data_IF_292059086026
#
_entry.id   IF_292059086026
#
_cell.length_a   1.000
_cell.length_b   1.000
_cell.length_c   1.000
_cell.angle_alpha   90.00
_cell.angle_beta   90.00
_cell.angle_gamma   90.00
#
_symmetry.space_group_name_H-M   'P 1'
#
loop_
_entity.id
_entity.type
_entity.pdbx_description
1 polymer ?
#
# COMPACT_ATOMS: atom_id res chain seq x y z
N UNK A 1 2.22 -11.06 35.93
CA UNK A 1 2.23 -11.38 34.16
C UNK A 1 2.11 -9.60 33.93
N UNK A 2 3.14 -8.72 33.63
CA UNK A 2 2.57 -7.40 33.22
C UNK A 2 2.51 -7.12 32.06
N UNK A 3 1.23 -7.27 31.49
CA UNK A 3 0.32 -7.08 30.37
C UNK A 3 1.15 -6.48 29.36
N UNK A 4 1.97 -6.64 27.88
CA UNK A 4 2.27 -5.17 27.04
C UNK A 4 0.54 -5.05 26.31
N UNK A 5 -0.02 -4.05 26.63
CA UNK A 5 -1.47 -3.78 25.77
C UNK A 5 -1.11 -3.01 24.57
N UNK A 6 0.08 -2.60 24.05
CA UNK A 6 0.48 -2.47 22.59
C UNK A 6 0.75 -3.52 21.41
N UNK A 7 1.38 -4.86 21.95
CA UNK A 7 1.29 -5.92 21.45
C UNK A 7 -0.02 -7.11 21.63
N UNK A 8 -0.91 -6.70 22.86
CA UNK A 8 -2.22 -7.37 22.62
C UNK A 8 -3.08 -6.83 21.64
N UNK A 9 -3.12 -5.27 21.13
CA UNK A 9 -4.32 -4.68 20.56
C UNK A 9 -3.63 -4.75 19.04
N UNK A 10 -2.42 -4.79 18.87
CA UNK A 10 -1.51 -5.28 17.55
C UNK A 10 -2.14 -6.95 17.39
N UNK A 11 -2.10 -7.93 18.04
CA UNK A 11 -2.36 -9.63 17.96
C UNK A 11 -3.72 -9.44 17.37
N UNK A 12 -4.84 -8.32 18.36
CA UNK A 12 -6.42 -8.60 18.51
C UNK A 12 -6.68 -8.17 17.02
N UNK A 13 -5.89 -7.43 16.64
CA UNK A 13 -6.23 -6.27 15.47
C UNK A 13 -5.80 -7.25 13.71
N UNK A 14 -4.69 -7.98 13.82
CA UNK A 14 -4.30 -8.63 12.85
C UNK A 14 -5.27 -9.73 12.87
N UNK A 15 -5.95 -10.43 13.70
CA UNK A 15 -6.40 -11.96 14.01
C UNK A 15 -7.69 -11.34 13.76
N UNK A 16 -8.44 -10.12 13.77
CA UNK A 16 -9.68 -9.53 13.15
C UNK A 16 -9.14 -9.37 11.83
N UNK A 17 -8.57 -8.27 11.41
CA UNK A 17 -8.55 -8.20 9.97
C UNK A 17 -8.32 -9.58 9.26
N UNK A 18 -7.70 -10.64 9.33
CA UNK A 18 -7.62 -12.32 8.93
C UNK A 18 -8.94 -12.66 8.68
N UNK A 19 -9.67 -12.42 9.81
CA UNK A 19 -10.82 -12.97 9.97
C UNK A 19 -12.23 -12.31 9.09
N UNK A 20 -11.90 -10.71 9.19
CA UNK A 20 -13.04 -10.31 8.24
C UNK A 20 -12.24 -10.58 6.46
N UNK A 21 -10.91 -10.60 5.81
CA UNK A 21 -10.31 -11.27 5.27
C UNK A 21 -10.80 -12.55 4.58
N UNK A 22 -10.98 -13.37 5.37
CA UNK A 22 -11.14 -15.21 5.32
C UNK A 22 -12.71 -15.41 5.34
N UNK A 23 -13.37 -14.02 5.41
CA UNK A 23 -14.98 -13.62 5.96
C UNK A 23 -15.53 -13.24 4.17
N UNK A 24 -14.56 -12.57 3.32
CA UNK A 24 -14.88 -11.48 2.01
C UNK A 24 -14.14 -13.12 1.08
N UNK A 25 -13.38 -13.98 1.55
CA UNK A 25 -12.79 -14.57 0.41
C UNK A 25 -13.48 -15.93 0.20
N UNK A 26 -14.80 -16.06 1.37
CA UNK A 26 -15.77 -17.35 0.71
C UNK A 26 -16.30 -16.90 -0.23
N UNK A 27 -16.74 -16.09 -0.91
CA UNK A 27 -17.14 -16.15 -2.60
C UNK A 27 -16.30 -16.35 -3.37
N UNK A 28 -14.91 -16.56 -3.28
CA UNK A 28 -13.71 -16.80 -3.90
C UNK A 28 -13.74 -18.74 -4.38
N UNK A 29 -13.54 -18.88 -5.39
CA UNK A 29 -13.28 -20.17 -5.66
C UNK A 29 -11.79 -20.57 -5.51
N UNK A 30 -11.64 -21.50 -4.33
CA UNK A 30 -10.21 -22.10 -3.92
C UNK A 30 -9.31 -22.84 -4.82
N UNK A 31 -10.52 -23.84 -5.43
CA UNK A 31 -9.40 -24.90 -6.31
C UNK A 31 -8.75 -25.59 -5.48
N UNK A 32 -7.90 -26.03 -6.10
CA UNK A 32 -6.59 -27.19 -5.09
C UNK A 32 -5.61 -26.73 -5.25
N UNK A 33 -3.91 -26.73 -4.52
CA UNK A 33 -2.60 -26.42 -4.06
C UNK A 33 -2.44 -26.26 -5.44
N UNK A 34 -2.58 -27.31 -6.71
CA UNK A 34 -2.14 -27.84 -7.96
C UNK A 34 -3.07 -26.88 -9.06
N UNK A 35 -3.69 -26.18 -8.86
CA UNK A 35 -4.45 -25.56 -9.48
C UNK A 35 -5.47 -24.73 -8.80
N UNK A 36 -4.64 -23.64 -8.15
CA UNK A 36 -4.82 -22.37 -7.16
C UNK A 36 -6.16 -21.44 -7.92
N UNK A 37 -7.25 -21.74 -7.08
CA UNK A 37 -8.31 -20.85 -7.96
C UNK A 37 -7.81 -19.17 -7.00
N UNK A 38 -8.58 -18.32 -7.21
CA UNK A 38 -8.13 -17.05 -7.07
C UNK A 38 -8.41 -16.48 -5.50
N UNK A 39 -9.67 -17.61 -4.68
CA UNK A 39 -9.16 -17.57 -3.60
C UNK A 39 -8.34 -18.04 -2.22
N UNK A 40 -7.50 -18.80 -3.34
CA UNK A 40 -6.54 -20.10 -2.86
C UNK A 40 -5.02 -19.40 -2.09
N UNK A 41 -4.53 -18.02 -2.21
CA UNK A 41 -3.81 -17.39 -1.93
C UNK A 41 -4.01 -16.64 -0.91
N UNK A 42 -4.87 -15.94 -0.96
CA UNK A 42 -5.73 -14.84 -0.10
C UNK A 42 -5.97 -15.94 1.31
N UNK A 43 -6.73 -16.72 1.28
CA UNK A 43 -6.91 -17.79 2.67
C UNK A 43 -5.19 -18.43 2.96
N UNK A 44 -4.60 -18.84 2.39
CA UNK A 44 -3.06 -19.00 3.11
C UNK A 44 -2.84 -17.83 3.86
N UNK A 45 -2.56 -16.30 2.99
CA UNK A 45 -2.51 -15.62 3.52
C UNK A 45 -2.76 -14.51 4.99
N UNK A 46 -3.94 -15.34 5.05
CA UNK A 46 -5.10 -14.73 6.35
C UNK A 46 -4.89 -15.94 7.09
N UNK A 47 -4.89 -16.72 7.25
CA UNK A 47 -4.46 -18.01 7.91
C UNK A 47 -2.57 -18.03 8.34
N UNK A 48 -1.87 -17.70 7.72
CA UNK A 48 -0.75 -16.93 8.46
C UNK A 48 -1.03 -15.70 9.15
N UNK A 49 -1.65 -15.33 8.76
CA UNK A 49 -1.53 -14.23 9.66
C UNK A 49 -2.16 -13.68 11.23
N UNK A 50 -3.30 -14.88 11.27
CA UNK A 50 -3.97 -15.43 12.64
C UNK A 50 -2.53 -16.32 13.26
N UNK A 51 -2.10 -17.03 12.31
CA UNK A 51 -0.67 -17.49 13.01
C UNK A 51 0.27 -16.39 13.59
N UNK A 52 0.61 -15.73 12.93
CA UNK A 52 1.17 -14.54 13.89
C UNK A 52 0.40 -13.89 14.74
N UNK A 53 -1.04 -13.49 14.48
CA UNK A 53 -1.39 -12.80 15.42
C UNK A 53 -1.70 -13.31 17.08
N UNK A 54 -2.04 -14.90 16.99
CA UNK A 54 -2.03 -15.62 17.57
C UNK A 54 -0.30 -15.61 19.13
N UNK A 55 0.67 -15.86 17.77
CA UNK A 55 1.80 -15.66 18.51
C UNK A 55 2.63 -14.32 19.20
N UNK A 56 1.84 -13.27 18.45
CA UNK A 56 1.99 -11.63 19.15
C UNK A 56 1.28 -11.62 20.45
N UNK A 57 0.27 -12.46 20.33
CA UNK A 57 -0.71 -12.66 21.72
C UNK A 57 -0.01 -12.94 22.27
N UNK A 58 0.85 -14.11 22.74
CA UNK A 58 0.94 -15.24 22.96
C UNK A 58 2.89 -14.42 23.72
N UNK A 59 3.25 -13.50 23.29
CA UNK A 59 4.58 -12.83 23.14
C UNK A 59 4.33 -11.36 24.22
N UNK A 60 2.99 -11.15 24.00
CA UNK A 60 2.40 -10.11 25.08
C UNK A 60 2.02 -9.95 26.62
N UNK A 61 1.96 -11.85 26.70
CA UNK A 61 1.65 -11.95 28.15
C UNK A 61 3.40 -12.12 28.86
N UNK A 62 4.09 -12.09 27.89
CA UNK A 62 5.79 -12.23 28.68
C UNK A 62 6.52 -10.52 28.47
N UNK A 63 6.70 -10.05 27.57
CA UNK A 63 6.83 -8.65 27.36
C UNK A 63 6.60 -7.39 27.94
N UNK A 64 7.40 -6.68 28.33
CA UNK A 64 6.94 -5.42 29.49
C UNK A 64 5.37 -4.61 29.11
N UNK A 65 4.94 -4.16 30.07
CA UNK A 65 4.32 -3.08 29.70
C UNK A 65 4.49 -1.55 28.65
N UNK A 66 4.25 -1.57 27.42
CA UNK A 66 4.18 -0.71 26.71
C UNK A 66 3.04 -0.02 26.77
N UNK A 67 2.72 1.25 27.00
CA UNK A 67 1.12 1.82 26.93
C UNK A 67 0.97 2.01 25.57
N UNK A 68 -0.48 2.25 24.95
CA UNK A 68 -0.53 2.35 23.99
C UNK A 68 -0.66 3.94 23.79
N UNK A 69 -0.11 4.10 22.07
CA UNK A 69 0.31 5.47 22.22
C UNK A 69 -1.82 6.00 21.63
N UNK A 70 -1.95 7.11 22.22
CA UNK A 70 -2.73 7.80 22.22
C UNK A 70 -2.81 9.03 21.47
N UNK A 71 -4.16 8.67 20.34
CA UNK A 71 -3.97 9.14 19.07
C UNK A 71 -4.41 10.94 19.26
N UNK A 72 -3.89 11.75 18.29
CA UNK A 72 -4.29 13.19 18.47
C UNK A 72 -5.53 13.30 17.71
N UNK A 73 -6.45 14.34 18.16
CA UNK A 73 -7.97 14.48 17.11
C UNK A 73 -7.68 14.85 15.90
N UNK A 74 -6.52 15.58 15.72
CA UNK A 74 -5.70 15.63 14.66
C UNK A 74 -5.68 14.38 13.50
N UNK A 75 -5.05 13.65 14.33
CA UNK A 75 -4.49 12.45 13.41
C UNK A 75 -5.71 11.51 13.12
N UNK A 76 -6.69 11.65 13.82
CA UNK A 76 -7.86 10.79 13.47
C UNK A 76 -9.05 11.23 12.71
N UNK A 77 -9.00 13.06 12.63
CA UNK A 77 -9.32 14.15 12.05
C UNK A 77 -8.46 13.64 10.37
N UNK A 78 -7.33 14.05 9.85
CA UNK A 78 -6.76 13.38 8.78
C UNK A 78 -6.93 12.12 8.25
N UNK A 79 -7.49 11.21 9.50
CA UNK A 79 -8.27 9.73 8.84
C UNK A 79 -9.08 9.55 7.96
N UNK A 80 -10.20 10.29 9.17
CA UNK A 80 -11.48 10.65 8.58
C UNK A 80 -11.78 11.69 7.42
N UNK A 81 -11.06 12.81 6.90
CA UNK A 81 -10.71 13.13 6.13
C UNK A 81 -10.71 12.56 4.73
N UNK A 82 -8.92 11.73 5.09
CA UNK A 82 -8.82 10.98 3.81
C UNK A 82 -9.94 9.86 3.01
N UNK A 83 -10.34 9.45 4.04
CA UNK A 83 -11.64 8.41 3.80
C UNK A 83 -12.79 9.15 3.07
N UNK A 84 -13.22 10.23 3.42
CA UNK A 84 -14.07 10.98 2.53
C UNK A 84 -13.62 11.92 1.26
N UNK A 85 -12.61 12.69 1.25
CA UNK A 85 -11.99 13.15 0.19
C UNK A 85 -11.46 11.84 -0.70
N UNK A 86 -10.86 10.55 -0.48
CA UNK A 86 -10.59 9.76 -1.20
C UNK A 86 -12.10 8.92 -2.15
N UNK A 87 -13.31 9.01 -1.61
CA UNK A 87 -14.51 8.26 -1.80
C UNK A 87 -14.90 9.80 -2.60
N UNK A 88 -15.07 10.90 -2.24
CA UNK A 88 -15.22 11.95 -3.15
C UNK A 88 -14.40 11.99 -4.68
N UNK A 89 -13.38 12.11 -4.44
CA UNK A 89 -12.29 11.48 -5.62
C UNK A 89 -12.25 10.29 -6.37
N UNK A 90 -12.91 9.28 -5.92
CA UNK A 90 -13.30 7.91 -6.91
C UNK A 90 -15.01 8.30 -7.60
N UNK A 91 -15.74 9.09 -6.66
CA UNK A 91 -16.80 9.54 -6.94
C UNK A 91 -16.81 10.46 -8.36
N UNK A 92 -15.86 11.62 -8.41
CA UNK A 92 -15.62 12.33 -9.18
C UNK A 92 -14.79 12.28 -10.62
N UNK A 93 -14.21 11.10 -10.32
CA UNK A 93 -13.14 10.46 -11.05
C UNK A 93 -13.71 10.34 -12.84
N UNK A 94 -14.27 9.20 -12.56
CA UNK A 94 -15.46 8.61 -14.00
C UNK A 94 -15.83 10.28 -14.92
N UNK A 95 -16.39 11.32 -14.19
CA UNK A 95 -16.33 12.94 -14.73
C UNK A 95 -15.01 13.60 -15.30
N UNK A 96 -13.98 13.22 -15.34
CA UNK A 96 -12.53 13.68 -15.26
C UNK A 96 -12.12 13.20 -16.96
N UNK A 97 -12.54 11.98 -17.32
CA UNK A 97 -11.98 11.23 -18.20
C UNK A 97 -12.45 9.70 -18.47
N UNK A 98 -12.84 9.49 -19.86
CA UNK A 98 -12.94 7.92 -19.82
C UNK A 98 -12.17 6.57 -19.39
N UNK A 99 -10.47 7.29 -19.52
CA UNK A 99 -9.79 6.20 -18.31
C UNK A 99 -10.33 5.79 -17.08
N UNK A 100 -10.95 6.30 -16.17
CA UNK A 100 -11.24 6.16 -14.92
C UNK A 100 -12.34 5.28 -14.90
N UNK A 101 -13.60 5.12 -16.35
CA UNK A 101 -14.63 4.58 -16.44
C UNK A 101 -14.34 3.04 -16.77
N UNK A 102 -13.46 2.23 -17.17
CA UNK A 102 -12.78 1.36 -17.39
C UNK A 102 -11.70 0.38 -16.80
N UNK A 103 -11.03 0.57 -15.88
CA UNK A 103 -9.83 0.06 -15.40
C UNK A 103 -9.82 -0.06 -13.70
N UNK A 104 -10.66 0.08 -12.83
CA UNK A 104 -10.43 0.25 -11.54
C UNK A 104 -9.70 1.47 -11.25
N UNK A 105 -9.47 2.71 -12.08
CA UNK A 105 -8.35 3.53 -11.82
C UNK A 105 -9.29 4.65 -11.01
N UNK A 106 -10.78 4.49 -11.00
CA UNK A 106 -11.24 5.49 -10.17
C UNK A 106 -11.01 5.14 -8.60
N UNK A 107 -10.77 3.62 -8.27
CA UNK A 107 -10.75 3.09 -7.29
C UNK A 107 -9.35 3.79 -6.80
N UNK A 108 -8.47 3.49 -7.81
CA UNK A 108 -7.02 3.73 -7.57
C UNK A 108 -6.70 5.47 -7.33
N UNK A 109 -7.37 6.07 -8.28
CA UNK A 109 -7.36 7.70 -8.08
C UNK A 109 -7.95 7.80 -6.82
N UNK A 110 -8.95 6.96 -6.10
CA UNK A 110 -9.19 7.45 -5.24
C UNK A 110 -8.85 7.24 -3.74
N UNK A 111 -7.84 5.96 -3.99
CA UNK A 111 -7.06 5.49 -2.92
C UNK A 111 -5.87 6.25 -2.91
N UNK A 112 -4.91 6.93 -3.85
CA UNK A 112 -4.32 8.05 -3.97
C UNK A 112 -4.81 9.22 -3.52
N UNK A 113 -5.80 9.66 -3.75
CA UNK A 113 -6.12 11.32 -3.23
C UNK A 113 -5.91 10.70 -1.58
N UNK A 114 -7.23 9.74 -1.26
CA UNK A 114 -6.65 9.58 0.25
C UNK A 114 -5.73 9.05 1.37
N UNK A 115 -4.70 8.70 0.80
CA UNK A 115 -3.28 8.19 0.94
C UNK A 115 -2.76 9.80 1.31
N UNK A 116 -2.82 10.51 0.00
CA UNK A 116 -1.75 11.69 -0.17
C UNK A 116 -2.57 13.03 1.43
N UNK A 117 -4.03 12.83 1.58
CA UNK A 117 -4.77 13.92 2.46
C UNK A 117 -4.48 13.24 4.04
N UNK A 118 -4.27 12.01 4.03
CA UNK A 118 -3.73 11.21 5.43
C UNK A 118 -2.25 11.63 5.81
N UNK A 119 -1.15 12.05 4.92
CA UNK A 119 0.20 12.48 4.80
C UNK A 119 0.13 13.97 5.55
N UNK A 120 -1.39 14.70 5.79
CA UNK A 120 -1.52 15.94 6.36
C UNK A 120 -0.77 15.93 7.48
N UNK A 121 -1.05 14.53 8.51
CA UNK A 121 -0.59 14.70 9.42
C UNK A 121 0.75 14.02 9.95
N UNK A 122 1.19 14.48 10.46
CA UNK A 122 3.09 14.14 11.05
C UNK A 122 3.41 12.66 11.24
N UNK A 123 2.64 12.15 12.07
CA UNK A 123 2.32 10.63 12.43
C UNK A 123 2.31 9.81 11.43
N UNK A 124 1.30 10.09 10.50
CA UNK A 124 0.75 9.16 9.50
C UNK A 124 1.48 9.43 7.91
N UNK A 125 2.31 10.04 7.85
CA UNK A 125 2.95 10.77 6.50
C UNK A 125 3.61 9.37 6.08
N UNK A 126 4.69 9.07 6.92
CA UNK A 126 5.18 7.87 6.24
C UNK A 126 4.56 6.51 5.54
N UNK A 127 3.37 6.41 6.06
CA UNK A 127 2.68 5.13 5.46
C UNK A 127 1.76 5.66 4.33
N UNK A 128 1.59 7.33 4.75
CA UNK A 128 0.39 7.83 3.18
C UNK A 128 1.61 7.82 2.26
N UNK A 129 2.41 8.22 2.36
CA UNK A 129 3.46 8.13 1.29
C UNK A 129 3.37 6.91 0.71
N UNK A 130 4.22 5.77 1.43
CA UNK A 130 4.29 4.36 0.88
C UNK A 130 3.12 3.95 0.00
N UNK A 131 1.53 3.90 0.82
CA UNK A 131 0.50 3.31 -0.02
C UNK A 131 0.12 4.50 -0.95
N UNK A 132 0.33 5.41 -0.72
CA UNK A 132 0.33 6.35 -2.15
C UNK A 132 0.97 6.08 -3.75
N UNK A 133 2.44 5.75 -2.92
CA UNK A 133 3.69 5.13 -3.94
C UNK A 133 3.32 4.37 -5.01
N UNK A 134 2.52 3.19 -4.11
CA UNK A 134 1.87 2.03 -4.54
C UNK A 134 0.61 2.48 -5.31
N UNK A 135 -0.42 3.32 -5.19
CA UNK A 135 -1.25 3.76 -6.23
C UNK A 135 -0.68 4.25 -7.21
N UNK A 136 -0.04 5.14 -7.24
CA UNK A 136 0.64 6.15 -8.18
C UNK A 136 0.90 5.32 -9.07
N UNK A 137 1.78 4.38 -8.76
CA UNK A 137 2.81 3.36 -9.82
C UNK A 137 1.33 2.71 -10.47
N UNK A 138 0.36 2.30 -10.08
CA UNK A 138 -0.88 1.09 -10.60
C UNK A 138 -1.22 2.42 -11.43
N UNK A 139 -2.02 3.69 -11.12
CA UNK A 139 -2.44 4.39 -12.14
C UNK A 139 -2.09 4.47 -13.33
N UNK A 140 -0.69 4.57 -13.45
CA UNK A 140 0.43 4.86 -14.12
C UNK A 140 1.33 4.33 -15.01
N UNK A 141 1.08 3.01 -14.19
CA UNK A 141 1.49 1.85 -15.37
C UNK A 141 0.66 1.22 -16.46
N UNK A 142 -0.83 1.32 -16.31
CA UNK A 142 -1.45 1.21 -17.73
C UNK A 142 -0.75 2.16 -18.61
N UNK A 143 -0.99 3.61 -18.44
CA UNK A 143 -1.09 4.54 -20.00
C UNK A 143 0.94 4.99 -19.73
N UNK A 144 1.32 5.26 -19.04
CA UNK A 144 2.53 5.78 -18.54
C UNK A 144 3.57 4.77 -19.08
N UNK A 145 3.75 3.65 -18.61
CA UNK A 145 4.16 2.69 -19.09
C UNK A 145 5.01 2.54 -17.74
N UNK A 146 6.14 1.22 -18.10
CA UNK A 146 7.00 0.85 -16.20
C UNK A 146 8.15 2.20 -15.90
N UNK A 147 8.42 2.94 -17.40
CA UNK A 147 9.16 3.85 -16.61
C UNK A 147 8.75 5.43 -15.75
N UNK A 148 7.59 5.63 -16.00
CA UNK A 148 6.94 6.78 -15.60
C UNK A 148 6.51 6.38 -14.37
N UNK A 149 5.82 5.11 -14.58
CA UNK A 149 4.93 4.22 -12.82
C UNK A 149 6.66 4.66 -11.78
N UNK A 150 8.02 3.68 -12.46
CA UNK A 150 9.02 3.96 -11.46
C UNK A 150 9.57 5.19 -10.94
N UNK A 151 9.63 6.34 -11.86
CA UNK A 151 9.92 7.78 -11.53
C UNK A 151 8.82 8.00 -10.40
N UNK A 152 7.41 7.97 -10.55
CA UNK A 152 6.73 8.86 -9.75
C UNK A 152 6.75 8.04 -8.37
N UNK A 153 7.01 6.38 -8.26
CA UNK A 153 6.96 5.91 -7.13
C UNK A 153 8.33 6.13 -6.78
N UNK A 154 9.52 6.21 -6.85
CA UNK A 154 10.60 7.00 -6.34
C UNK A 154 10.19 8.21 -5.77
N UNK A 155 10.01 9.08 -6.33
CA UNK A 155 9.83 10.54 -6.18
C UNK A 155 8.65 10.79 -5.01
N UNK A 156 7.70 9.64 -5.10
CA UNK A 156 6.91 9.69 -3.93
C UNK A 156 7.04 9.43 -2.95
N UNK A 157 8.01 8.10 -2.38
CA UNK A 157 8.89 7.53 -1.61
C UNK A 157 9.91 8.39 -1.15
N UNK A 158 10.84 9.35 -2.12
CA UNK A 158 11.16 10.15 -1.19
C UNK A 158 11.19 11.12 -0.57
N UNK A 159 9.97 12.18 -1.37
CA UNK A 159 9.07 12.78 -0.18
C UNK A 159 8.22 12.08 1.19
N UNK A 160 8.81 11.03 1.35
CA UNK A 160 8.28 10.66 2.73
C UNK A 160 9.31 10.80 4.13
N UNK A 161 10.88 10.43 3.57
CA UNK A 161 11.60 10.89 4.40
C UNK A 161 12.02 12.39 4.30
N UNK A 162 12.29 13.35 5.65
CA UNK A 162 12.63 14.70 5.57
C UNK A 162 14.04 14.21 5.06
N UNK A 163 15.01 13.81 5.51
CA UNK A 163 16.45 13.41 5.26
C UNK A 163 17.02 13.60 3.73
N UNK A 164 15.66 12.11 3.26
CA UNK A 164 16.34 12.18 1.72
C UNK A 164 16.14 13.59 1.00
N UNK A 165 14.76 14.22 1.62
CA UNK A 165 14.80 15.41 1.01
C UNK A 165 15.76 16.97 1.29
N UNK A 166 16.87 16.60 1.89
CA UNK A 166 18.10 17.00 2.38
C UNK A 166 19.37 16.87 1.22
N UNK A 167 19.47 15.68 1.10
CA UNK A 167 20.27 15.29 -0.23
C UNK A 167 19.41 14.33 -1.64
N UNK A 168 18.97 15.40 -2.28
CA UNK A 168 18.42 15.21 -3.56
C UNK A 168 19.43 14.37 -4.41
N UNK A 169 20.87 15.31 -4.65
CA UNK A 169 21.79 14.60 -5.57
C UNK A 169 22.13 13.14 -5.54
N UNK A 170 21.64 11.97 -4.20
CA UNK A 170 22.45 10.83 -3.49
C UNK A 170 20.82 10.19 -4.45
N UNK A 171 19.91 10.84 -3.47
CA UNK A 171 18.63 10.18 -3.90
C UNK A 171 18.35 10.00 -6.02
N UNK A 172 19.17 11.12 -6.38
CA UNK A 172 18.71 10.96 -8.10
C UNK A 172 19.58 10.03 -8.46
N UNK A 173 20.76 10.19 -7.90
CA UNK A 173 21.79 9.19 -8.46
C UNK A 173 21.27 7.58 -8.29
N UNK A 174 21.00 6.89 -6.96
CA UNK A 174 20.36 5.63 -6.87
C UNK A 174 18.98 5.20 -7.93
N UNK A 175 17.84 6.83 -8.11
CA UNK A 175 17.04 6.40 -8.48
C UNK A 175 17.70 6.36 -10.22
N UNK A 176 18.44 7.15 -10.88
CA UNK A 176 18.77 6.90 -11.99
C UNK A 176 19.39 5.27 -12.65
N UNK A 177 20.35 4.89 -11.23
CA UNK A 177 20.65 4.10 -11.35
C UNK A 177 19.35 2.13 -10.99
N UNK A 178 18.47 2.74 -10.39
CA UNK A 178 17.46 1.52 -10.66
C UNK A 178 16.77 1.81 -11.90
N UNK A 179 16.49 2.83 -12.25
CA UNK A 179 15.78 3.23 -13.78
C UNK A 179 16.62 2.46 -15.09
N UNK A 180 17.90 2.61 -14.77
CA UNK A 180 18.84 2.03 -15.40
C UNK A 180 18.63 0.48 -15.44
N UNK A 181 19.06 -0.38 -14.43
CA UNK A 181 19.23 -1.44 -13.76
C UNK A 181 17.64 -2.08 -14.32
N UNK A 182 16.30 -0.97 -13.72
CA UNK A 182 15.45 -2.16 -14.59
C UNK A 182 15.29 -2.31 -15.93
N UNK A 183 15.10 -0.98 -16.59
CA UNK A 183 15.54 -1.30 -18.22
C UNK A 183 16.15 -2.44 -18.35
N UNK A 184 17.94 -2.38 -18.32
CA UNK A 184 18.49 -3.94 -18.54
C UNK A 184 17.62 -5.03 -18.59
N UNK A 185 17.54 -5.36 -17.06
CA UNK A 185 17.14 -6.39 -16.97
C UNK A 185 15.55 -6.48 -17.95
N UNK A 186 14.71 -5.65 -17.91
CA UNK A 186 13.17 -6.08 -18.55
C UNK A 186 13.38 -6.16 -20.05
N UNK A 187 14.46 -5.14 -20.65
CA UNK A 187 14.13 -5.19 -22.37
C UNK A 187 15.63 -5.86 -22.84
N UNK A 188 16.61 -6.26 -22.10
CA UNK A 188 18.43 -7.10 -22.58
C UNK A 188 18.02 -8.30 -22.07
N UNK A 189 17.23 -9.00 -20.77
CA UNK A 189 17.31 -10.08 -20.22
C UNK A 189 16.23 -10.84 -20.11
N UNK A 190 15.25 -10.12 -20.07
CA UNK A 190 13.87 -10.96 -19.93
C UNK A 190 13.51 -10.70 -21.16
N UNK A 191 13.66 -9.93 -22.04
CA UNK A 191 12.99 -9.72 -23.38
C UNK A 191 11.27 -10.04 -23.41
N UNK A 192 10.66 -9.26 -22.13
CA UNK A 192 9.07 -9.34 -22.29
C UNK A 192 8.47 -7.63 -22.23
N UNK A 193 7.54 -7.97 -23.57
CA UNK A 193 6.71 -7.13 -24.17
C UNK A 193 5.69 -6.24 -22.72
N UNK A 194 7.00 -5.33 -22.54
CA UNK A 194 6.08 -4.41 -21.17
C UNK A 194 6.48 -2.88 -22.14
N UNK A 195 5.19 -2.47 -22.03
CA UNK A 195 4.87 -0.95 -22.48
C UNK A 195 5.97 -0.33 -21.38
N UNK A 196 7.27 0.38 -21.49
CA UNK A 196 8.86 0.67 -21.20
C UNK A 196 7.99 2.61 -21.10
N UNK A 197 7.62 2.97 -22.12
CA UNK A 197 7.09 4.43 -22.37
C UNK A 197 5.50 4.72 -22.46
N UNK A 198 4.96 5.65 -22.73
CA UNK A 198 3.86 6.16 -22.67
C UNK A 198 3.59 5.77 -24.08
N UNK A 199 2.29 4.93 -23.96
CA UNK A 199 1.60 4.88 -25.12
C UNK A 199 0.61 5.67 -25.22
N UNK A 200 0.71 7.23 -26.13
CA UNK A 200 -0.54 7.78 -26.12
C UNK A 200 -1.73 7.20 -27.48
#
# INVERSE_FOLDING_TARGET
MKLNAKDIAAGVFLILLAAVGLWLNQDHALGSARRMGPGYMPMLVFWIQIGLGILVLGIAFFNGPDPLEKWTGFEIGTLALGIVAGTAAMLAAPHLSSFFTTSYADLGLGMLVGFLVICIARGWRLMGYICAAMCAFCLLLERGGLMLALIATIILSAMAEPEHRQRPLGVLGMAVFLLALCWWVFIKQLDIRVAVWPQF
#
